data_IF_636300816253
#
_entry.id   IF_636300816253
#
_cell.length_a   1.000
_cell.length_b   1.000
_cell.length_c   1.000
_cell.angle_alpha   90.00
_cell.angle_beta   90.00
_cell.angle_gamma   90.00
#
_symmetry.space_group_name_H-M   'P 1'
#
loop_
_entity.id
_entity.type
_entity.pdbx_description
1 polymer ?
#
# COMPACT_ATOMS: atom_id res chain seq x y z
N UNK A 1 13.83 -44.39 -5.02
CA UNK A 1 14.42 -43.65 -6.51
C UNK A 1 13.71 -44.30 -7.08
N UNK A 2 13.38 -44.67 -7.53
CA UNK A 2 12.65 -44.80 -9.27
C UNK A 2 11.63 -44.26 -9.23
N UNK A 3 10.62 -44.60 -8.00
CA UNK A 3 9.78 -44.13 -8.23
C UNK A 3 9.08 -42.51 -8.09
N UNK A 4 9.96 -41.45 -7.78
CA UNK A 4 10.20 -39.93 -8.00
C UNK A 4 10.43 -39.40 -9.23
N UNK A 5 11.46 -40.42 -9.96
CA UNK A 5 12.25 -39.49 -11.12
C UNK A 5 10.79 -39.88 -12.48
N UNK A 6 9.37 -41.20 -12.58
CA UNK A 6 8.82 -40.93 -13.48
C UNK A 6 7.71 -39.50 -13.15
N UNK A 7 7.38 -39.43 -11.61
CA UNK A 7 6.74 -38.25 -11.33
C UNK A 7 7.14 -36.87 -11.92
N UNK A 8 8.67 -36.98 -11.87
CA UNK A 8 8.84 -35.21 -12.61
C UNK A 8 9.32 -35.38 -14.29
N UNK A 9 9.05 -36.31 -15.10
CA UNK A 9 9.31 -36.35 -16.20
C UNK A 9 7.65 -36.12 -16.99
N UNK A 10 6.62 -36.32 -16.42
CA UNK A 10 5.58 -35.97 -16.70
C UNK A 10 4.98 -34.35 -16.58
N UNK A 11 5.66 -33.69 -16.05
CA UNK A 11 5.18 -32.37 -15.76
C UNK A 11 6.14 -31.16 -16.90
N UNK A 12 6.57 -32.24 -17.99
CA UNK A 12 7.39 -31.35 -19.02
C UNK A 12 6.76 -31.36 -20.53
N UNK A 13 5.64 -32.03 -20.73
CA UNK A 13 4.79 -32.18 -21.91
C UNK A 13 3.89 -31.31 -22.14
N UNK A 14 3.37 -30.26 -21.31
CA UNK A 14 2.26 -29.44 -22.02
C UNK A 14 2.70 -28.01 -22.19
N UNK A 15 4.04 -27.44 -22.61
CA UNK A 15 4.03 -26.05 -23.29
C UNK A 15 5.42 -25.99 -24.52
N UNK A 16 4.39 -26.78 -25.35
CA UNK A 16 4.87 -26.87 -26.75
C UNK A 16 3.85 -27.13 -27.40
N UNK A 17 2.73 -26.39 -27.62
CA UNK A 17 2.09 -26.32 -28.82
C UNK A 17 0.84 -24.86 -28.71
N UNK A 18 1.42 -23.86 -29.02
CA UNK A 18 1.10 -22.87 -29.54
C UNK A 18 1.62 -21.77 -30.37
N UNK A 19 2.18 -21.85 -31.52
CA UNK A 19 2.47 -20.78 -32.64
C UNK A 19 2.41 -21.42 -33.69
N UNK A 20 1.65 -21.01 -34.04
CA UNK A 20 1.24 -20.92 -35.72
C UNK A 20 0.22 -20.22 -36.45
N UNK A 21 -0.26 -19.16 -36.99
CA UNK A 21 -1.23 -18.75 -38.08
C UNK A 21 -0.93 -17.03 -38.08
N UNK A 22 -0.38 -16.95 -38.69
CA UNK A 22 -0.42 -15.92 -40.07
C UNK A 22 -0.94 -14.54 -39.80
N UNK A 23 -0.80 -13.66 -40.64
CA UNK A 23 0.23 -13.80 -42.07
C UNK A 23 -1.13 -13.00 -42.65
N UNK A 24 -1.01 -11.39 -43.34
CA UNK A 24 -1.10 -11.30 -44.52
C UNK A 24 -1.86 -9.70 -44.45
N UNK A 25 -1.48 -8.66 -44.86
CA UNK A 25 -1.55 -7.83 -45.76
C UNK A 25 -2.90 -7.16 -46.33
N UNK A 26 -2.82 -6.15 -46.74
CA UNK A 26 -2.14 -4.83 -47.25
C UNK A 26 -2.95 -4.06 -47.44
N UNK A 27 -1.75 -2.48 -47.83
CA UNK A 27 -2.01 -1.63 -48.40
C UNK A 27 -3.82 -0.74 -48.53
N UNK A 28 -3.53 0.38 -48.35
CA UNK A 28 -3.24 1.76 -48.97
C UNK A 28 -3.51 3.17 -48.89
N UNK A 29 -1.80 3.76 -48.19
CA UNK A 29 -2.35 5.12 -48.87
C UNK A 29 -4.09 6.07 -48.72
N UNK A 30 -3.90 7.58 -47.90
CA UNK A 30 -3.09 8.69 -48.49
C UNK A 30 -3.46 10.35 -47.82
N UNK A 31 -2.64 10.87 -47.97
CA UNK A 31 -2.42 12.16 -47.75
C UNK A 31 -3.86 13.68 -47.33
N UNK A 32 -3.34 13.85 -46.47
CA UNK A 32 -4.42 15.36 -46.35
C UNK A 32 -3.81 16.21 -45.87
N UNK A 33 -2.79 17.06 -45.89
CA UNK A 33 -2.89 18.40 -45.03
C UNK A 33 -3.68 19.78 -45.12
N UNK A 34 -3.81 20.47 -44.56
CA UNK A 34 -4.55 22.02 -44.30
C UNK A 34 -4.19 22.49 -42.94
N UNK A 35 -3.65 23.93 -42.73
CA UNK A 35 -3.26 24.38 -42.00
C UNK A 35 -4.63 25.28 -41.92
N UNK A 36 -4.44 26.00 -40.86
CA UNK A 36 -6.13 27.16 -40.42
C UNK A 36 -5.66 28.25 -39.61
N UNK A 37 -5.01 28.96 -39.96
CA UNK A 37 -5.17 30.28 -38.28
C UNK A 37 -6.19 30.84 -37.70
N UNK A 38 -6.41 31.04 -36.33
CA UNK A 38 -6.93 31.38 -35.43
C UNK A 38 -7.34 32.64 -35.35
N UNK A 39 -7.89 33.20 -35.06
CA UNK A 39 -7.80 34.54 -34.41
C UNK A 39 -8.30 35.01 -33.18
N UNK A 40 -7.44 35.92 -32.55
CA UNK A 40 -8.18 36.31 -30.97
C UNK A 40 -9.27 37.18 -31.39
N UNK A 41 -10.27 36.87 -30.69
CA UNK A 41 -11.59 38.33 -30.06
C UNK A 41 -11.80 37.86 -28.50
N UNK A 42 -11.33 39.24 -28.01
CA UNK A 42 -11.41 39.26 -26.56
C UNK A 42 -13.06 39.50 -26.75
N UNK A 43 -14.17 39.11 -25.51
CA UNK A 43 -14.95 40.30 -24.98
C UNK A 43 -15.23 39.42 -23.71
N UNK A 44 -15.99 40.74 -22.84
CA UNK A 44 -15.71 41.33 -21.80
C UNK A 44 -16.89 40.18 -20.96
N UNK A 45 -16.79 39.67 -19.56
CA UNK A 45 -17.56 39.62 -19.25
C UNK A 45 -18.70 40.12 -18.21
N UNK A 46 -19.56 39.53 -18.22
CA UNK A 46 -20.29 39.86 -17.35
C UNK A 46 -20.68 38.63 -16.37
N UNK A 47 -20.43 39.55 -14.69
CA UNK A 47 -20.58 39.03 -13.81
C UNK A 47 -22.06 38.08 -13.76
N UNK A 48 -22.14 37.05 -13.60
CA UNK A 48 -23.92 36.68 -13.22
C UNK A 48 -23.25 35.39 -11.72
N UNK A 49 -23.86 36.63 -11.00
CA UNK A 49 -23.63 34.83 -9.82
C UNK A 49 -25.04 34.36 -10.33
N UNK A 50 -24.45 33.09 -10.33
CA UNK A 50 -25.76 32.11 -10.16
C UNK A 50 -25.18 31.39 -8.67
N UNK A 51 -25.73 31.75 -7.87
CA UNK A 51 -26.37 30.72 -6.13
C UNK A 51 -26.13 29.80 -6.68
N UNK A 52 -25.52 29.06 -6.96
CA UNK A 52 -25.60 27.34 -7.09
C UNK A 52 -25.72 26.47 -6.02
N UNK A 53 -27.12 26.18 -5.83
CA UNK A 53 -27.46 25.31 -4.26
C UNK A 53 -27.01 24.24 -4.19
N UNK A 54 -25.23 24.66 -2.98
CA UNK A 54 -24.52 22.71 -2.88
C UNK A 54 -25.66 22.51 -2.64
N UNK A 55 -25.59 21.03 -3.71
CA UNK A 55 -25.97 20.08 -3.31
C UNK A 55 -25.90 19.56 -1.68
N UNK A 56 -26.26 19.43 -0.79
CA UNK A 56 -25.88 19.18 0.85
C UNK A 56 -25.77 18.03 0.65
N UNK A 57 -24.57 17.29 0.44
CA UNK A 57 -23.61 16.08 0.01
C UNK A 57 -25.03 14.83 1.50
N UNK A 58 -25.40 14.24 1.33
CA UNK A 58 -26.21 13.46 2.39
C UNK A 58 -24.76 13.23 3.52
N UNK A 59 -25.04 13.06 4.53
CA UNK A 59 -24.18 12.66 5.66
C UNK A 59 -24.03 11.64 5.82
N UNK A 60 -24.39 10.37 5.22
CA UNK A 60 -24.82 9.32 5.48
C UNK A 60 -25.04 8.06 6.89
N UNK A 61 -25.30 7.15 7.09
CA UNK A 61 -25.79 6.57 8.37
C UNK A 61 -24.96 5.84 8.81
N UNK A 62 -23.82 6.01 9.79
CA UNK A 62 -23.35 4.92 10.70
C UNK A 62 -24.42 3.48 11.04
N UNK A 63 -25.44 3.62 11.05
CA UNK A 63 -25.84 2.44 11.20
C UNK A 63 -26.47 1.47 10.37
N UNK A 64 -25.77 1.88 8.99
CA UNK A 64 -25.55 0.81 7.69
C UNK A 64 -24.53 0.38 7.60
N UNK A 65 -23.18 0.06 8.82
CA UNK A 65 -22.25 -0.49 8.36
C UNK A 65 -22.62 -1.42 8.65
N UNK A 66 -21.62 -2.42 8.22
CA UNK A 66 -21.80 -3.96 8.88
C UNK A 66 -21.03 -4.41 10.20
N UNK A 67 -21.93 -4.85 11.15
CA UNK A 67 -21.21 -4.85 12.35
C UNK A 67 -21.24 -6.77 12.88
N UNK A 68 -19.31 -6.79 13.05
CA UNK A 68 -18.71 -5.54 13.48
C UNK A 68 -18.34 -5.07 11.78
N UNK A 69 -18.01 -3.77 12.02
CA UNK A 69 -16.89 -3.55 10.98
C UNK A 69 -14.91 -3.99 11.05
N UNK A 70 -15.06 -4.47 9.93
CA UNK A 70 -13.93 -5.57 10.38
C UNK A 70 -12.90 -4.90 9.19
N UNK A 71 -11.31 -4.29 9.58
CA UNK A 71 -10.62 -3.42 9.22
C UNK A 71 -9.16 -4.29 9.16
N UNK A 72 -8.63 -4.50 8.14
CA UNK A 72 -7.41 -5.94 7.97
C UNK A 72 -6.51 -4.52 7.69
N UNK A 73 -5.42 -4.89 8.68
CA UNK A 73 -4.33 -3.82 8.19
C UNK A 73 -3.15 -4.77 7.53
N UNK A 74 -2.34 -3.89 6.52
CA UNK A 74 -1.19 -4.88 6.21
C UNK A 74 -0.05 -5.23 6.44
N UNK A 75 0.48 -4.94 8.22
CA UNK A 75 1.34 -5.09 8.55
C UNK A 75 0.62 -5.26 10.29
N UNK A 76 1.85 -5.82 11.22
CA UNK A 76 1.91 -5.52 12.61
C UNK A 76 1.34 -4.20 13.12
N UNK A 77 0.79 -3.49 14.50
CA UNK A 77 0.57 -2.57 14.70
C UNK A 77 1.59 -1.47 14.71
N UNK A 78 1.65 -0.90 13.71
CA UNK A 78 2.91 0.67 13.81
C UNK A 78 1.83 1.51 13.96
N UNK A 79 2.78 2.98 14.06
CA UNK A 79 2.20 4.42 13.78
C UNK A 79 1.79 4.71 12.60
N UNK A 80 1.91 4.26 11.42
CA UNK A 80 0.95 4.57 10.20
C UNK A 80 -0.44 3.83 10.61
N UNK A 81 -0.73 2.88 11.41
CA UNK A 81 -2.11 2.18 11.88
C UNK A 81 -2.42 2.69 12.65
N UNK A 82 -1.81 3.84 13.49
CA UNK A 82 -2.78 4.27 14.44
C UNK A 82 -4.22 4.99 14.42
N UNK A 83 -3.99 5.96 13.07
CA UNK A 83 -5.49 6.24 13.40
C UNK A 83 -6.98 4.78 13.48
N UNK A 84 -6.57 3.80 13.20
CA UNK A 84 -7.68 2.75 12.66
C UNK A 84 -8.01 2.57 14.21
N UNK A 85 -6.74 2.36 15.68
CA UNK A 85 -6.51 2.30 17.17
C UNK A 85 -7.38 3.44 17.71
N UNK A 86 -7.22 4.44 17.25
CA UNK A 86 -7.85 6.06 17.53
C UNK A 86 -9.41 5.66 17.37
N UNK A 87 -9.93 4.67 16.21
CA UNK A 87 -11.85 4.09 16.44
C UNK A 87 -12.27 3.87 17.83
N UNK A 88 -10.87 3.25 18.36
CA UNK A 88 -11.69 2.02 19.52
C UNK A 88 -12.36 3.66 21.12
N UNK A 89 -11.66 4.38 20.90
CA UNK A 89 -11.84 5.67 21.25
C UNK A 89 -11.54 5.75 22.46
N UNK A 90 -12.41 5.94 23.57
CA UNK A 90 -11.85 5.92 24.82
C UNK A 90 -12.34 4.68 25.26
N UNK A 91 -12.97 4.25 24.52
CA UNK A 91 -13.84 3.12 25.01
C UNK A 91 -12.83 1.62 25.39
N UNK A 92 -13.54 0.93 26.17
CA UNK A 92 -13.42 -0.85 26.03
C UNK A 92 -12.82 -1.71 25.26
N UNK A 93 -11.60 -2.03 25.04
CA UNK A 93 -11.36 -2.74 23.59
C UNK A 93 -10.56 -4.55 24.06
N UNK A 94 -10.66 -5.36 23.73
CA UNK A 94 -10.20 -6.67 23.92
C UNK A 94 -8.96 -6.91 22.85
N UNK A 95 -7.70 -7.47 23.45
CA UNK A 95 -6.78 -7.69 22.37
C UNK A 95 -6.34 -8.98 22.39
N UNK A 96 -7.00 -9.50 21.16
CA UNK A 96 -6.78 -11.45 20.77
C UNK A 96 -5.37 -11.37 19.96
N UNK A 97 -4.21 -11.67 20.97
CA UNK A 97 -3.19 -11.86 20.60
C UNK A 97 -2.97 -13.29 19.78
N UNK A 98 -3.40 -13.83 20.42
CA UNK A 98 -3.89 -14.85 19.48
C UNK A 98 -4.11 -15.92 18.17
N UNK A 99 -5.08 -14.57 17.78
CA UNK A 99 -5.21 -13.86 16.54
C UNK A 99 -4.98 -13.19 15.48
N UNK A 100 -4.34 -11.90 16.50
CA UNK A 100 -3.84 -10.71 15.82
C UNK A 100 -5.15 -9.58 15.94
N UNK A 101 -6.09 -9.95 16.32
CA UNK A 101 -7.68 -8.68 15.80
C UNK A 101 -7.15 -7.81 17.38
N UNK A 102 -7.83 -6.62 17.82
CA UNK A 102 -8.22 -5.81 18.43
C UNK A 102 -9.86 -5.77 18.16
N UNK A 103 -10.56 -5.99 19.31
CA UNK A 103 -12.11 -5.46 18.75
C UNK A 103 -12.93 -5.13 20.37
N UNK A 104 -13.76 -4.49 20.18
CA UNK A 104 -14.53 -2.88 20.74
C UNK A 104 -15.68 -2.16 20.18
N UNK A 105 -16.05 -1.36 20.22
CA UNK A 105 -17.09 -0.64 19.65
C UNK A 105 -16.23 0.83 18.82
N UNK A 106 -16.92 0.84 17.90
CA UNK A 106 -16.54 2.69 16.88
C UNK A 106 -16.96 3.34 17.67
N UNK A 107 -15.88 4.33 17.78
CA UNK A 107 -16.60 5.62 18.52
C UNK A 107 -15.69 6.42 17.21
N UNK A 108 -16.62 7.65 17.91
CA UNK A 108 -16.26 9.06 16.71
C UNK A 108 -16.21 10.06 17.87
N UNK A 109 -14.37 10.31 18.16
CA UNK A 109 -14.11 10.85 18.99
C UNK A 109 -14.93 10.47 20.60
N UNK A 110 -15.27 11.11 20.97
CA UNK A 110 -16.05 10.57 22.56
C UNK A 110 -17.34 9.92 22.32
N UNK A 111 -17.63 9.93 20.93
CA UNK A 111 -18.96 8.82 21.17
C UNK A 111 -19.28 7.75 21.12
N UNK A 112 -19.84 6.84 21.71
CA UNK A 112 -19.69 5.16 21.04
C UNK A 112 -20.64 4.99 20.53
N UNK A 113 -20.47 4.76 18.93
CA UNK A 113 -21.55 4.74 18.19
C UNK A 113 -22.52 2.92 18.56
N UNK A 114 -22.30 2.24 19.23
CA UNK A 114 -22.69 0.83 19.39
C UNK A 114 -22.77 -0.10 18.57
N UNK A 115 -21.36 0.32 17.26
CA UNK A 115 -21.27 -0.59 16.73
C UNK A 115 -19.49 -1.48 16.83
N UNK A 116 -20.01 -2.88 16.77
CA UNK A 116 -18.55 -3.56 16.86
C UNK A 116 -17.55 -2.87 15.97
N UNK A 117 -16.43 -2.77 15.91
CA UNK A 117 -15.23 -2.71 15.51
C UNK A 117 -14.24 -3.96 15.94
N UNK A 118 -13.19 -4.18 14.94
CA UNK A 118 -12.21 -5.64 15.02
C UNK A 118 -11.22 -4.71 14.05
N UNK A 119 -10.35 -4.51 14.06
CA UNK A 119 -9.03 -4.54 13.45
C UNK A 119 -8.36 -5.56 13.49
N UNK A 120 -8.12 -6.10 12.41
CA UNK A 120 -7.14 -7.07 12.00
C UNK A 120 -5.52 -6.97 11.54
N UNK A 121 -4.93 -7.64 12.17
CA UNK A 121 -2.74 -7.29 12.04
C UNK A 121 -2.73 -7.86 10.72
N UNK A 122 -1.99 -7.59 9.69
CA UNK A 122 -1.91 -8.19 8.20
C UNK A 122 -0.22 -8.90 8.83
N UNK A 123 0.42 -8.60 7.91
CA UNK A 123 2.21 -9.43 7.75
C UNK A 123 1.74 -10.89 7.57
N UNK A 124 2.91 -11.37 8.79
CA UNK A 124 2.66 -13.09 9.05
C UNK A 124 1.37 -13.81 9.26
N UNK A 125 0.55 -12.70 9.96
CA UNK A 125 -0.96 -13.10 9.92
C UNK A 125 -1.66 -14.16 9.19
N UNK A 126 -1.83 -12.87 7.72
CA UNK A 126 -2.24 -13.46 7.10
C UNK A 126 -1.05 -14.49 5.50
N UNK A 127 -0.34 -13.99 6.21
CA UNK A 127 0.53 -14.70 5.52
C UNK A 127 1.77 -14.44 4.22
N UNK A 128 1.93 -13.06 4.94
CA UNK A 128 2.13 -11.93 3.94
C UNK A 128 1.72 -11.59 2.52
N UNK A 129 0.20 -12.12 2.54
CA UNK A 129 -0.41 -11.83 1.28
C UNK A 129 -0.81 -10.56 1.37
N UNK A 130 -0.42 -9.65 -0.01
CA UNK A 130 -1.20 -8.37 -0.42
C UNK A 130 -2.83 -8.23 0.09
N UNK A 131 -3.16 -7.03 1.17
CA UNK A 131 -4.36 -7.16 1.55
C UNK A 131 -5.25 -7.17 0.21
N UNK A 132 -4.64 -6.23 -0.96
CA UNK A 132 -5.74 -6.34 -2.18
C UNK A 132 -6.24 -7.74 -3.02
N UNK A 133 -5.75 -8.76 -2.48
CA UNK A 133 -5.67 -10.08 -2.85
C UNK A 133 -6.48 -10.62 -1.52
N UNK A 134 -6.62 -10.11 -0.45
CA UNK A 134 -6.32 -11.21 0.64
C UNK A 134 -7.59 -10.95 1.10
N UNK A 135 -8.01 -9.27 0.66
CA UNK A 135 -9.43 -9.25 1.26
C UNK A 135 -10.99 -10.45 0.13
N UNK A 136 -10.45 -10.85 -0.52
CA UNK A 136 -11.20 -11.94 -1.76
C UNK A 136 -11.10 -13.01 -0.83
N UNK A 137 -10.34 -13.33 -0.32
CA UNK A 137 -10.13 -14.83 0.37
C UNK A 137 -11.79 -14.58 1.60
N UNK A 138 -11.62 -13.31 2.26
CA UNK A 138 -12.59 -12.92 3.69
C UNK A 138 -13.45 -12.17 3.09
N UNK A 139 -14.74 -12.57 3.24
CA UNK A 139 -15.40 -11.51 2.52
C UNK A 139 -15.99 -10.67 3.91
N UNK A 140 -15.93 -11.32 5.07
CA UNK A 140 -16.20 -10.35 6.33
C UNK A 140 -15.20 -9.19 6.67
N UNK A 141 -14.12 -9.33 5.58
CA UNK A 141 -13.15 -7.74 6.10
C UNK A 141 -14.45 -6.92 5.37
N UNK A 142 -14.34 -5.99 5.59
CA UNK A 142 -14.75 -4.66 4.94
C UNK A 142 -14.04 -3.68 4.24
N UNK A 143 -13.03 -3.17 5.03
CA UNK A 143 -12.24 -2.33 4.94
C UNK A 143 -10.69 -2.92 4.86
N UNK A 144 -9.67 -2.70 3.80
CA UNK A 144 -8.43 -3.26 3.75
C UNK A 144 -7.26 -1.99 3.64
N UNK A 145 -6.38 -2.46 4.36
CA UNK A 145 -4.89 -1.13 4.15
C UNK A 145 -4.30 -1.69 2.63
N UNK A 146 -4.13 -0.57 1.50
CA UNK A 146 -3.85 -1.60 0.25
C UNK A 146 -2.75 -0.27 -0.39
N UNK A 147 -1.99 -0.86 -0.64
CA UNK A 147 -1.20 0.03 -1.57
C UNK A 147 -1.91 -0.39 -2.70
N UNK A 148 -1.64 1.11 -3.55
CA UNK A 148 -2.10 1.28 -4.76
C UNK A 148 -1.48 0.94 -5.71
N UNK A 149 0.21 0.28 -5.81
CA UNK A 149 0.36 -0.48 -6.70
C UNK A 149 0.03 -1.83 -7.13
N UNK A 150 -0.50 -2.82 -5.54
CA UNK A 150 -0.88 -4.02 -5.28
C UNK A 150 -2.16 -4.18 -5.89
N UNK A 151 -2.91 -2.68 -5.51
CA UNK A 151 -4.35 -2.98 -6.19
C UNK A 151 -4.51 -2.77 -7.35
N UNK A 152 -3.39 -1.93 -8.43
CA UNK A 152 -3.19 -2.08 -10.13
C UNK A 152 -2.62 -3.48 -10.11
N UNK A 153 -1.80 -4.10 -9.75
CA UNK A 153 -1.18 -5.55 -10.14
C UNK A 153 -2.32 -6.12 -10.15
N UNK A 154 -3.29 -6.36 -8.76
CA UNK A 154 -4.61 -7.30 -9.01
C UNK A 154 -5.99 -6.79 -9.16
N UNK A 155 -5.79 -5.63 -10.23
CA UNK A 155 -6.93 -5.22 -10.69
C UNK A 155 -8.05 -6.06 -11.42
N UNK A 156 -7.38 -6.88 -11.96
CA UNK A 156 -8.68 -7.60 -12.94
C UNK A 156 -8.75 -8.95 -12.22
N UNK A 157 -8.12 -9.63 -11.01
CA UNK A 157 -8.92 -10.59 -9.94
C UNK A 157 -9.17 -9.84 -8.76
N UNK A 158 -8.87 -9.23 -8.32
CA UNK A 158 -9.22 -8.75 -6.96
C UNK A 158 -9.49 -7.08 -7.09
N UNK A 159 -10.81 -6.25 -7.25
CA UNK A 159 -10.78 -4.85 -8.11
C UNK A 159 -11.01 -4.14 -6.57
N UNK A 160 -10.29 -3.38 -6.03
CA UNK A 160 -10.76 -2.83 -4.51
C UNK A 160 -10.76 -0.96 -5.27
N UNK A 161 -11.48 -0.26 -4.35
CA UNK A 161 -11.45 0.93 -4.29
C UNK A 161 -11.38 1.66 -3.15
N UNK A 162 -9.86 2.70 -3.55
CA UNK A 162 -9.82 3.41 -2.31
C UNK A 162 -11.17 4.56 -1.91
N UNK A 163 -10.71 4.56 -0.25
CA UNK A 163 -11.95 5.63 0.16
C UNK A 163 -11.33 6.58 1.06
N UNK A 164 -10.10 6.33 1.60
CA UNK A 164 -9.28 6.82 2.37
C UNK A 164 -7.50 6.79 2.18
N UNK A 165 -7.04 8.00 1.88
CA UNK A 165 -5.65 7.89 2.15
C UNK A 165 -4.71 8.62 3.11
N UNK A 166 -4.87 7.68 4.14
CA UNK A 166 -4.93 8.15 5.59
C UNK A 166 -3.22 8.89 5.71
N UNK A 167 -2.62 8.56 4.80
CA UNK A 167 -0.67 9.19 4.77
C UNK A 167 -1.12 10.50 3.54
N UNK A 168 -0.35 11.15 4.13
CA UNK A 168 0.07 11.88 2.60
C UNK A 168 1.10 11.92 2.14
N UNK A 169 1.66 11.10 2.71
CA UNK A 169 3.39 10.50 1.68
C UNK A 169 3.88 9.60 2.41
N UNK A 170 4.14 8.32 1.27
CA UNK A 170 4.13 7.32 1.81
C UNK A 170 5.32 6.86 2.74
N UNK A 171 5.62 6.23 3.64
CA UNK A 171 6.68 6.35 4.49
C UNK A 171 7.35 4.95 4.35
N UNK A 172 7.31 3.93 3.43
CA UNK A 172 7.88 3.13 2.72
C UNK A 172 9.67 3.99 2.51
N UNK A 173 10.44 3.10 2.40
CA UNK A 173 12.01 3.72 2.38
C UNK A 173 12.44 2.17 2.07
N UNK A 174 14.55 2.37 1.81
CA UNK A 174 15.24 1.92 2.18
C UNK A 174 16.20 2.60 3.19
N UNK A 175 16.47 1.89 3.81
CA UNK A 175 17.96 2.30 4.72
C UNK A 175 19.12 1.60 4.77
N UNK A 176 19.91 2.37 5.56
CA UNK A 176 21.09 1.68 5.32
C UNK A 176 22.32 2.21 6.33
N UNK A 177 23.43 1.36 7.05
CA UNK A 177 24.05 2.46 8.03
C UNK A 177 24.93 3.08 7.30
N UNK A 178 25.29 4.55 7.86
CA UNK A 178 25.76 5.51 7.57
C UNK A 178 27.25 5.68 7.92
N UNK A 179 27.41 4.94 9.23
CA UNK A 179 28.69 4.60 9.74
C UNK A 179 29.71 3.42 8.47
N UNK A 180 29.09 2.35 7.71
CA UNK A 180 29.73 1.41 6.65
C UNK A 180 29.58 2.34 5.52
N UNK A 181 28.55 3.14 5.08
CA UNK A 181 28.24 3.90 3.72
C UNK A 181 28.13 5.67 4.28
N UNK A 182 29.38 6.32 4.08
CA UNK A 182 29.46 7.41 4.76
C UNK A 182 29.31 8.43 3.44
N UNK A 183 29.18 8.17 2.36
CA UNK A 183 29.11 8.78 0.85
C UNK A 183 27.82 8.08 0.27
N UNK A 184 26.92 7.67 0.90
CA UNK A 184 25.68 7.11 0.30
C UNK A 184 24.98 8.27 0.76
N UNK A 185 24.30 8.73 0.32
CA UNK A 185 22.94 9.99 0.45
C UNK A 185 21.47 9.72 -0.30
N UNK A 186 21.72 8.23 -1.18
CA UNK A 186 20.63 8.14 -2.34
C UNK A 186 20.50 6.78 -2.50
N UNK A 187 19.07 6.41 -2.83
CA UNK A 187 18.80 5.00 -3.49
C UNK A 187 19.97 4.76 -4.95
N UNK A 188 20.02 5.62 -5.43
CA UNK A 188 21.02 5.69 -7.10
C UNK A 188 22.22 5.41 -5.98
N UNK A 189 22.59 5.97 -5.03
CA UNK A 189 24.19 5.58 -4.50
C UNK A 189 24.53 4.06 -4.21
N UNK A 190 23.59 3.99 -3.70
CA UNK A 190 23.12 2.44 -3.07
C UNK A 190 23.42 1.47 -4.68
N UNK A 191 22.75 1.91 -5.64
CA UNK A 191 22.63 1.00 -6.74
C UNK A 191 24.04 1.60 -7.39
N UNK A 192 24.59 2.53 -7.46
CA UNK A 192 25.81 2.67 -8.10
C UNK A 192 27.14 2.23 -7.41
N UNK A 193 27.08 1.99 -5.71
CA UNK A 193 28.05 1.13 -5.02
C UNK A 193 27.68 -0.42 -4.85
N UNK A 194 27.18 -0.83 -5.78
CA UNK A 194 26.50 -2.21 -5.78
C UNK A 194 26.80 -3.33 -4.27
N UNK A 195 25.49 -2.04 -3.59
CA UNK A 195 25.43 -2.42 -1.96
C UNK A 195 24.19 -3.43 -2.40
N UNK A 196 23.62 -4.63 -2.14
CA UNK A 196 22.52 -5.74 -1.63
C UNK A 196 22.07 -4.49 -0.89
N UNK A 197 20.35 -4.67 -1.11
CA UNK A 197 19.16 -4.41 -0.78
C UNK A 197 18.20 -5.35 -0.40
N UNK A 198 18.07 -5.35 0.45
CA UNK A 198 17.25 -7.07 1.00
C UNK A 198 15.47 -6.18 1.18
N UNK A 199 15.07 -6.70 0.24
CA UNK A 199 13.57 -6.05 0.20
C UNK A 199 12.73 -7.47 0.13
N UNK A 200 11.12 -7.18 0.66
CA UNK A 200 10.04 -8.55 0.60
C UNK A 200 10.14 -8.66 -1.18
N UNK A 201 9.76 -10.15 -1.36
CA UNK A 201 10.05 -10.51 -2.39
C UNK A 201 8.48 -10.23 -2.83
N UNK A 202 8.67 -9.90 -4.32
CA UNK A 202 7.21 -9.16 -4.88
C UNK A 202 7.25 -8.01 -5.08
N UNK A 203 7.89 -7.15 -4.17
CA UNK A 203 7.62 -5.98 -4.56
C UNK A 203 7.64 -5.00 -5.80
N UNK A 204 6.75 -4.23 -5.79
CA UNK A 204 6.83 -3.68 -7.68
C UNK A 204 7.58 -2.55 -7.84
N UNK A 205 7.99 -1.44 -6.66
CA UNK A 205 9.09 -0.77 -6.60
C UNK A 205 10.91 -1.20 -6.89
N UNK A 206 10.83 -2.36 -6.39
CA UNK A 206 12.27 -2.91 -6.99
C UNK A 206 12.60 -3.22 -8.10
N UNK A 207 11.64 -3.84 -9.11
CA UNK A 207 10.91 -3.71 -10.14
C UNK A 207 11.19 -2.43 -10.86
N UNK A 208 10.51 -1.65 -10.69
CA UNK A 208 10.59 -0.18 -11.25
C UNK A 208 12.17 0.38 -11.14
N UNK A 209 12.56 0.05 -9.77
CA UNK A 209 14.33 0.98 -9.60
C UNK A 209 15.06 -0.05 -10.60
N UNK A 210 14.75 -1.44 -10.91
CA UNK A 210 15.59 -2.05 -12.08
C UNK A 210 15.59 -1.59 -13.54
N UNK A 211 14.31 -1.60 -13.56
CA UNK A 211 13.82 -1.08 -14.81
C UNK A 211 14.40 0.53 -14.93
N UNK A 212 14.52 1.40 -14.33
CA UNK A 212 15.08 2.88 -14.42
C UNK A 212 16.79 2.78 -14.40
N UNK A 213 17.20 1.42 -13.73
CA UNK A 213 18.75 1.79 -13.52
C UNK A 213 19.06 2.20 -12.60
N UNK A 214 18.17 2.68 -11.40
CA UNK A 214 18.40 2.88 -10.48
C UNK A 214 19.76 1.91 -9.70
N UNK A 215 18.85 0.64 -9.94
CA UNK A 215 19.24 -0.48 -9.49
C UNK A 215 20.00 -1.79 -10.39
N UNK A 216 20.64 -2.88 -10.04
CA UNK A 216 20.76 -3.87 -10.41
C UNK A 216 19.85 -5.30 -10.35
N UNK A 217 19.59 -6.22 -10.94
CA UNK A 217 18.95 -6.86 -10.30
C UNK A 217 19.37 -7.65 -10.02
N UNK A 218 20.95 -7.88 -9.94
CA UNK A 218 21.52 -8.86 -8.94
C UNK A 218 22.14 -8.13 -7.36
N UNK A 219 21.76 -6.86 -7.07
CA UNK A 219 21.52 -6.09 -6.24
C UNK A 219 20.74 -6.69 -4.92
N UNK A 220 19.34 -7.05 -5.91
CA UNK A 220 18.19 -7.13 -4.73
C UNK A 220 17.93 -8.59 -4.02
N UNK A 221 17.78 -8.71 -3.13
CA UNK A 221 17.60 -9.72 -2.09
C UNK A 221 16.44 -9.80 -1.52
N UNK A 222 15.24 -10.61 -2.54
CA UNK A 222 14.29 -10.75 -1.89
C UNK A 222 13.80 -11.53 -0.47
N UNK A 223 14.73 -11.79 0.26
CA UNK A 223 14.65 -12.50 1.21
C UNK A 223 14.51 -11.64 2.81
N UNK A 224 14.05 -10.43 2.67
CA UNK A 224 13.39 -9.63 3.73
C UNK A 224 11.95 -9.87 4.26
N UNK A 225 12.12 -10.73 5.55
CA UNK A 225 11.16 -11.31 6.15
C UNK A 225 10.33 -10.20 7.60
N UNK A 226 10.74 -8.85 7.31
CA UNK A 226 10.37 -8.38 8.40
C UNK A 226 11.10 -8.20 9.90
N UNK A 227 11.90 -9.12 10.01
CA UNK A 227 12.88 -9.12 10.78
C UNK A 227 14.14 -8.28 11.21
N UNK A 228 14.84 -7.46 12.08
CA UNK A 228 16.52 -7.00 12.10
C UNK A 228 17.18 -7.70 12.07
N UNK A 229 17.10 -9.41 11.67
CA UNK A 229 17.68 -9.98 12.07
C UNK A 229 19.09 -10.05 11.07
N UNK A 230 18.71 -9.86 9.86
CA UNK A 230 19.70 -10.35 8.25
C UNK A 230 20.70 -9.08 8.46
N UNK A 231 19.79 -7.60 8.93
CA UNK A 231 20.56 -6.50 9.11
C UNK A 231 21.60 -6.58 9.98
N UNK A 232 20.90 -6.56 10.72
CA UNK A 232 21.98 -6.66 12.29
C UNK A 232 23.20 -7.87 12.05
N UNK A 233 22.54 -9.23 11.43
CA UNK A 233 23.86 -10.18 11.26
C UNK A 233 25.08 -9.70 10.31
N UNK A 234 24.93 -9.10 9.10
CA UNK A 234 25.22 -8.67 7.82
C UNK A 234 26.53 -6.78 8.55
N UNK A 235 26.01 -7.08 9.80
CA UNK A 235 26.86 -5.33 10.42
C UNK A 235 26.57 -4.37 9.42
N UNK A 236 25.53 -3.93 8.74
CA UNK A 236 25.50 -2.68 8.30
C UNK A 236 26.01 -2.82 6.56
N UNK A 237 26.26 -3.92 5.87
CA UNK A 237 26.64 -4.49 5.11
C UNK A 237 26.03 -4.10 3.87
N UNK A 238 24.46 -4.54 4.60
CA UNK A 238 23.41 -4.20 3.27
C UNK A 238 22.91 -3.41 3.75
N UNK A 239 21.99 -2.64 2.61
CA UNK A 239 20.51 -1.71 2.69
C UNK A 239 19.61 -2.69 3.04
N UNK A 240 18.53 -2.33 3.39
CA UNK A 240 16.91 -3.06 3.67
C UNK A 240 15.37 -2.17 3.92
N UNK A 241 14.79 -2.53 2.84
CA UNK A 241 13.34 -1.80 2.77
C UNK A 241 12.76 -1.61 4.64
N UNK A 242 12.26 -0.91 4.67
CA UNK A 242 11.52 -0.55 5.93
C UNK A 242 10.25 0.65 6.09
N UNK A 243 10.30 1.14 6.81
CA UNK A 243 9.14 2.43 6.96
C UNK A 243 10.06 3.42 8.24
N UNK A 244 10.01 4.39 7.33
CA UNK A 244 9.79 5.59 8.45
C UNK A 244 9.45 5.52 9.28
N UNK A 245 7.88 5.29 9.57
CA UNK A 245 7.49 5.61 10.82
C UNK A 245 7.44 4.30 12.13
N UNK A 246 8.59 3.45 11.62
CA UNK A 246 9.01 2.28 12.23
C UNK A 246 10.31 2.15 12.21
N UNK A 247 11.18 1.64 11.66
CA UNK A 247 12.19 1.11 11.49
C UNK A 247 13.55 1.98 12.40
N UNK A 248 12.97 3.44 11.92
CA UNK A 248 14.29 4.56 12.51
C UNK A 248 14.50 4.65 13.68
N UNK A 249 13.31 4.25 14.16
CA UNK A 249 13.49 4.18 16.05
C UNK A 249 13.62 3.10 16.81
N UNK A 250 13.02 1.68 16.13
CA UNK A 250 13.28 0.58 16.59
C UNK A 250 14.80 0.28 16.33
N UNK A 251 15.46 0.66 15.13
CA UNK A 251 16.87 0.33 15.29
C UNK A 251 17.78 0.87 15.97
N UNK A 252 17.06 2.13 16.60
CA UNK A 252 17.85 2.91 17.61
C UNK A 252 17.76 3.07 18.69
N UNK A 253 16.61 2.45 19.21
CA UNK A 253 15.82 2.49 19.97
C UNK A 253 15.51 0.78 20.86
N UNK A 254 15.34 0.50 20.07
CA UNK A 254 14.81 -0.87 20.55
C UNK A 254 15.54 -1.96 20.13
N UNK A 255 16.31 -1.77 18.99
CA UNK A 255 17.37 -3.28 18.66
C UNK A 255 18.76 -2.77 19.37
N UNK A 256 18.74 -3.43 20.66
CA UNK A 256 20.23 -3.70 21.27
C UNK A 256 21.24 -3.98 20.49
N UNK A 257 20.99 -4.88 19.55
CA UNK A 257 22.47 -5.46 19.07
C UNK A 257 22.20 -4.69 17.51
N UNK A 258 21.67 -3.75 17.65
CA UNK A 258 22.20 -2.33 16.39
C UNK A 258 22.54 -1.39 16.82
N UNK A 259 21.72 -0.47 18.07
CA UNK A 259 21.50 0.49 18.92
C UNK A 259 22.36 2.01 18.09
N UNK A 260 22.24 2.04 17.10
CA UNK A 260 22.61 3.07 16.32
C UNK A 260 21.67 3.58 15.73
N UNK A 261 21.38 5.37 15.15
CA UNK A 261 20.37 5.16 13.86
C UNK A 261 20.99 4.78 12.65
N UNK A 262 19.94 4.89 11.27
CA UNK A 262 20.43 4.30 10.19
C UNK A 262 19.76 5.56 9.20
N UNK A 263 20.41 5.85 8.30
CA UNK A 263 20.25 6.61 7.26
C UNK A 263 19.21 6.47 6.07
N UNK A 264 18.47 6.95 5.63
CA UNK A 264 17.21 6.37 4.47
C UNK A 264 16.91 7.65 3.69
N UNK A 265 16.24 6.74 2.52
CA UNK A 265 15.64 7.64 1.66
C UNK A 265 14.30 6.84 1.17
N UNK A 266 13.07 7.98 1.17
CA UNK A 266 11.92 7.16 0.78
C UNK A 266 12.00 6.70 -0.24
N UNK A 267 10.98 5.60 -0.57
CA UNK A 267 11.20 5.42 -2.28
C UNK A 267 9.89 5.98 -2.93
N UNK A 268 9.33 7.14 -2.21
CA UNK A 268 8.31 8.46 -2.85
C UNK A 268 9.28 9.43 -3.51
N UNK A 269 10.36 9.58 -2.79
CA UNK A 269 11.55 10.65 -2.85
C UNK A 269 12.26 10.19 -4.11
N UNK A 270 12.61 8.51 -4.20
CA UNK A 270 13.68 8.53 -4.79
C UNK A 270 12.72 8.22 -6.41
N UNK A 271 11.09 8.46 -6.48
CA UNK A 271 10.80 8.42 -7.96
C UNK A 271 9.47 7.37 -8.14
N UNK A 272 8.86 7.13 -6.81
CA UNK A 272 7.65 5.89 -6.35
C UNK A 272 6.59 6.37 -5.83
N UNK A 273 6.11 7.47 -6.09
CA UNK A 273 5.64 8.16 -5.54
C UNK A 273 3.54 7.55 -5.27
N UNK A 274 3.88 6.52 -5.00
CA UNK A 274 2.49 5.94 -4.44
C UNK A 274 1.78 6.01 -3.17
N UNK A 275 0.56 5.52 -3.02
CA UNK A 275 -0.09 5.51 -1.66
C UNK A 275 0.48 4.20 -1.21
N UNK A 276 1.19 4.25 -0.04
CA UNK A 276 1.80 2.56 0.70
C UNK A 276 0.00 1.52 0.78
N UNK A 277 -0.73 2.99 1.72
CA UNK A 277 -1.96 2.27 2.55
C UNK A 277 -3.04 3.21 2.40
N UNK A 278 -3.81 2.99 0.86
CA UNK A 278 -5.03 3.56 0.86
C UNK A 278 -5.81 2.30 1.98
N UNK A 279 -6.95 3.37 2.76
CA UNK A 279 -8.33 2.37 3.10
C UNK A 279 -9.33 2.24 1.51
N UNK A 280 -9.70 0.88 1.68
CA UNK A 280 -10.15 0.20 0.20
C UNK A 280 -11.34 -0.79 0.55
N UNK A 281 -12.24 -0.55 -0.18
CA UNK A 281 -13.17 -1.46 -0.45
C UNK A 281 -13.20 -2.64 -1.46
N UNK A 282 -13.83 -3.69 -1.26
CA UNK A 282 -14.01 -4.29 -2.82
C UNK A 282 -14.75 -3.42 -3.86
N UNK A 283 -14.69 -3.06 -4.95
CA UNK A 283 -14.94 -2.36 -5.48
C UNK A 283 -16.95 -2.49 -5.94
N UNK A 284 -16.74 -4.09 -6.44
CA UNK A 284 -18.55 -4.75 -6.48
C UNK A 284 -19.04 -4.03 -5.01
N UNK A 285 -18.79 -3.81 -4.09
CA UNK A 285 -19.58 -3.22 -2.64
C UNK A 285 -19.99 -1.97 -3.00
N UNK A 286 -19.34 -1.08 -3.51
CA UNK A 286 -19.33 0.70 -3.68
C UNK A 286 -20.79 0.86 -3.22
N UNK A 287 -21.42 0.05 -3.96
CA UNK A 287 -23.05 0.89 -3.86
C UNK A 287 -23.91 0.14 -2.55
N UNK A 288 -23.47 -0.51 -2.12
CA UNK A 288 -24.21 -1.49 -0.95
C UNK A 288 -23.16 -0.40 0.48
N UNK A 289 -21.96 -0.17 0.31
CA UNK A 289 -21.58 0.07 1.22
C UNK A 289 -21.60 2.20 1.27
N UNK A 290 -22.14 3.02 0.66
CA UNK A 290 -22.28 4.30 -0.36
C UNK A 290 -22.93 4.84 0.97
N UNK A 291 -24.03 4.65 2.09
CA UNK A 291 -24.17 4.85 3.29
C UNK A 291 -23.18 4.99 4.62
N UNK A 292 -23.28 3.75 4.53
CA UNK A 292 -22.02 3.77 5.31
C UNK A 292 -20.58 4.40 5.06
N UNK A 293 -20.36 4.54 4.25
CA UNK A 293 -18.83 5.19 3.48
C UNK A 293 -18.90 7.08 3.93
N UNK A 294 -20.29 7.24 3.40
CA UNK A 294 -20.37 8.73 3.80
C UNK A 294 -20.17 8.90 5.00
N UNK A 295 -20.88 8.46 6.29
CA UNK A 295 -20.29 8.41 7.28
C UNK A 295 -19.75 8.48 7.82
N UNK A 296 -19.06 6.91 7.91
CA UNK A 296 -17.59 6.32 8.57
C UNK A 296 -16.36 7.43 8.16
N UNK A 297 -16.17 7.28 6.63
CA UNK A 297 -14.55 8.32 6.27
C UNK A 297 -15.07 9.58 6.50
N UNK A 298 -15.69 10.19 6.76
CA UNK A 298 -15.20 11.26 8.40
C UNK A 298 -14.61 11.18 9.61
N UNK A 299 -15.39 9.90 10.26
CA UNK A 299 -15.10 9.68 11.39
C UNK A 299 -13.58 8.71 11.55
N UNK A 300 -13.31 8.12 10.42
CA UNK A 300 -11.55 7.83 10.05
C UNK A 300 -10.95 9.05 9.81
N UNK A 301 -11.38 9.67 9.02
CA UNK A 301 -10.46 11.42 8.91
C UNK A 301 -10.24 12.13 10.35
N UNK A 302 -11.45 11.91 10.91
CA UNK A 302 -11.33 12.70 12.33
C UNK A 302 -10.28 12.22 13.20
N UNK A 303 -10.41 10.81 13.29
CA UNK A 303 -9.32 9.87 14.16
C UNK A 303 -8.10 9.72 13.22
N UNK A 304 -8.00 10.23 12.52
CA UNK A 304 -6.49 10.45 11.66
C UNK A 304 -5.76 11.93 11.89
N UNK A 305 -6.76 12.73 12.05
CA UNK A 305 -6.53 13.95 12.66
C UNK A 305 -6.51 13.88 13.93
N UNK A 306 -6.38 13.28 14.74
CA UNK A 306 -6.97 12.97 16.37
C UNK A 306 -5.79 12.74 16.80
N UNK A 307 -5.37 11.06 16.02
CA UNK A 307 -3.59 10.39 16.45
C UNK A 307 -2.65 11.66 15.85
N UNK A 308 -2.77 12.52 15.07
CA UNK A 308 -1.55 12.89 14.23
C UNK A 308 -1.25 14.29 15.30
N UNK A 309 -2.58 14.75 16.03
CA UNK A 309 -2.25 15.95 17.10
C UNK A 309 -1.88 15.56 18.29
N UNK A 310 -2.19 14.18 18.82
CA UNK A 310 -2.04 13.85 19.82
C UNK A 310 -1.92 12.19 19.95
N UNK A 311 -0.68 11.89 19.42
CA UNK A 311 -0.49 10.76 19.32
C UNK A 311 -0.13 9.60 21.04
#
# INVERSE_FOLDING_TARGET
>A
MKKVLIKLLSLLSVFALVAAACGGDDDDSSSGSSSGSXSESSSEXSSGSSEGAAEEASSGDLATXPDPLVIQTDWFPESEHGAMYELFGXGAYSIDAXNXXVSGTLHDGATDTGIGLEVRTGGPAIGFSPVASYMYTDSGITLGYAXTEAQVTFFESAPLLSVVAPLEKNPQMVMWDPATYPDVNSLKDLGDAGITISVFGGGVFAEVFIAQGIWSADQVDPSYDGSPANFXANGGXIAQQGFASAEPXDYEXVFTDWGKPVKLQLLHDAGFPVYSQTIAIRSAEKDALDECLKALVPVIQRATVSFVTNP
#
